data_IF_532657331506
#
_entry.id   IF_532657331506
#
_cell.length_a   1.000
_cell.length_b   1.000
_cell.length_c   1.000
_cell.angle_alpha   90.00
_cell.angle_beta   90.00
_cell.angle_gamma   90.00
#
_symmetry.space_group_name_H-M   'P 1'
#
loop_
_entity.id
_entity.type
_entity.pdbx_description
1 polymer ?
#
# COMPACT_ATOMS: atom_id res chain seq x y z
N UNK A 1 13.73 -12.08 2.33
CA UNK A 1 12.21 -13.27 1.20
C UNK A 1 13.32 -12.90 -0.09
N UNK A 2 13.16 -14.15 -1.12
CA UNK A 2 13.47 -13.69 -2.14
C UNK A 2 12.26 -13.50 -3.19
N UNK A 3 12.34 -13.05 -4.25
CA UNK A 3 10.97 -12.52 -4.84
C UNK A 3 11.86 -13.02 -6.56
N UNK A 4 11.29 -13.45 -7.72
CA UNK A 4 11.69 -13.66 -9.15
C UNK A 4 11.44 -12.16 -9.91
N UNK A 5 12.45 -11.69 -10.82
CA UNK A 5 12.37 -10.94 -11.24
C UNK A 5 11.42 -11.24 -12.75
N UNK A 6 10.95 -10.25 -13.56
CA UNK A 6 10.06 -10.69 -14.52
C UNK A 6 10.70 -9.79 -15.87
N UNK A 7 10.54 -9.85 -16.83
CA UNK A 7 11.21 -9.04 -18.10
C UNK A 7 10.22 -8.59 -18.96
N UNK A 8 9.72 -7.12 -19.58
CA UNK A 8 8.69 -7.05 -20.16
C UNK A 8 8.09 -8.17 -21.25
N UNK A 9 8.94 -9.53 -21.82
CA UNK A 9 8.79 -10.15 -22.75
C UNK A 9 8.36 -11.05 -21.51
N UNK A 10 7.87 -11.07 -20.10
CA UNK A 10 7.42 -12.14 -19.41
C UNK A 10 7.91 -13.60 -18.62
N UNK A 11 9.58 -13.01 -19.31
CA UNK A 11 10.73 -14.07 -18.56
C UNK A 11 11.07 -13.89 -17.57
N UNK A 12 11.57 -14.82 -16.83
CA UNK A 12 12.70 -14.71 -15.66
C UNK A 12 14.08 -13.94 -16.04
N UNK A 13 14.08 -13.26 -15.34
CA UNK A 13 14.87 -12.18 -15.55
C UNK A 13 16.25 -12.11 -14.49
N UNK A 14 15.90 -12.45 -13.29
CA UNK A 14 16.53 -12.87 -12.34
C UNK A 14 15.95 -13.25 -10.65
N UNK A 15 16.80 -12.78 -8.99
CA UNK A 15 15.80 -13.08 -8.34
C UNK A 15 16.46 -11.78 -7.91
N UNK A 16 15.45 -10.99 -6.75
CA UNK A 16 16.05 -9.69 -5.63
C UNK A 16 15.74 -10.54 -4.32
N UNK A 17 16.66 -10.37 -3.36
CA UNK A 17 15.89 -9.94 -1.53
C UNK A 17 15.13 -9.14 -1.19
N UNK A 18 13.89 -8.99 -0.52
CA UNK A 18 13.20 -8.09 -0.17
C UNK A 18 13.95 -8.24 1.23
N UNK A 19 13.86 -7.02 1.82
CA UNK A 19 14.00 -7.02 3.05
C UNK A 19 13.50 -7.22 4.65
N UNK A 20 13.47 -8.66 5.06
CA UNK A 20 12.55 -8.89 5.98
C UNK A 20 11.99 -7.62 6.78
N UNK A 21 12.63 -6.65 7.89
CA UNK A 21 12.41 -5.95 8.46
C UNK A 21 10.83 -5.34 8.56
N UNK A 22 10.57 -4.94 6.60
CA UNK A 22 9.88 -4.02 6.00
C UNK A 22 8.26 -6.08 5.18
N UNK A 23 8.66 -6.30 4.99
CA UNK A 23 7.90 -7.00 4.00
C UNK A 23 7.44 -8.71 4.59
N UNK A 24 8.25 -9.06 6.08
CA UNK A 24 8.22 -9.87 6.96
C UNK A 24 7.14 -9.43 8.00
N UNK A 25 6.97 -8.19 8.54
CA UNK A 25 6.29 -7.47 9.94
C UNK A 25 4.85 -8.04 9.54
N UNK A 26 4.25 -8.77 10.28
CA UNK A 26 2.97 -9.27 10.60
C UNK A 26 1.70 -8.02 10.22
N UNK A 27 1.04 -8.28 9.23
CA UNK A 27 0.28 -6.97 9.11
C UNK A 27 -1.25 -7.12 10.11
N UNK A 28 -1.02 -5.57 10.42
CA UNK A 28 -2.41 -5.47 11.27
C UNK A 28 -3.68 -4.88 11.04
N UNK A 29 -4.54 -5.26 10.92
CA UNK A 29 -5.69 -5.30 10.28
C UNK A 29 -6.50 -4.10 10.89
N UNK A 30 -5.92 -4.07 12.01
CA UNK A 30 -6.65 -2.07 13.14
C UNK A 30 -6.36 -0.47 12.35
N UNK A 31 -4.98 -0.84 12.44
CA UNK A 31 -4.32 -0.21 12.06
C UNK A 31 -3.92 0.31 10.54
N UNK A 32 -4.66 -0.91 9.41
CA UNK A 32 -4.47 -0.61 8.22
C UNK A 32 -5.44 0.02 7.66
N UNK A 33 -6.93 -0.40 8.85
CA UNK A 33 -8.61 0.16 8.40
C UNK A 33 -8.26 1.75 8.68
N UNK A 34 -7.85 2.07 10.08
CA UNK A 34 -7.91 3.09 10.51
C UNK A 34 -6.81 3.99 9.69
N UNK A 35 -5.62 3.86 8.75
CA UNK A 35 -4.89 4.20 7.99
C UNK A 35 -5.61 4.65 6.26
N UNK A 36 -6.63 3.67 5.96
CA UNK A 36 -7.36 3.70 5.17
C UNK A 36 -8.24 5.30 5.17
N UNK A 37 -9.15 4.65 6.36
CA UNK A 37 -10.22 5.83 6.56
C UNK A 37 -9.77 7.33 7.09
N UNK A 38 -8.23 7.34 7.49
CA UNK A 38 -7.73 8.76 7.16
C UNK A 38 -7.79 9.20 6.09
N UNK A 39 -7.02 8.27 5.13
CA UNK A 39 -6.29 8.77 3.87
C UNK A 39 -7.71 9.22 2.89
N UNK A 40 -8.68 8.60 3.36
CA UNK A 40 -10.25 8.77 2.37
C UNK A 40 -10.85 9.73 3.24
N UNK A 41 -10.70 10.05 3.76
CA UNK A 41 -11.57 11.30 4.68
C UNK A 41 -10.66 12.58 4.20
N UNK A 42 -9.00 12.54 4.31
CA UNK A 42 -8.27 13.40 3.67
C UNK A 42 -8.32 14.14 2.25
N UNK A 43 -8.92 12.90 1.44
CA UNK A 43 -8.88 13.40 0.22
C UNK A 43 -10.74 13.95 -0.20
N UNK A 44 -11.16 14.00 0.81
CA UNK A 44 -12.79 14.59 0.61
C UNK A 44 -12.44 15.90 0.22
N UNK A 45 -12.99 16.58 -0.59
CA UNK A 45 -12.89 17.74 -0.88
C UNK A 45 -14.60 18.43 0.23
N UNK A 46 -14.22 19.16 0.29
CA UNK A 46 -15.72 20.20 1.30
C UNK A 46 -16.51 20.76 1.00
N UNK A 47 -17.62 20.83 0.07
CA UNK A 47 -18.53 20.75 -0.54
C UNK A 47 -20.13 21.42 -0.27
N UNK A 48 -20.14 21.18 0.96
CA UNK A 48 -21.33 21.17 1.84
C UNK A 48 -21.38 22.12 2.85
N UNK A 49 -21.85 23.52 2.48
CA UNK A 49 -22.01 25.03 2.71
C UNK A 49 -23.59 25.10 2.49
N UNK A 50 -24.10 25.60 3.70
CA UNK A 50 -25.39 26.32 3.85
C UNK A 50 -25.14 28.02 3.81
N UNK A 51 -26.36 28.56 3.48
CA UNK A 51 -25.96 30.32 3.97
C UNK A 51 -26.64 30.53 5.19
N UNK A 52 -26.08 30.93 6.03
CA UNK A 52 -26.73 31.49 7.77
C UNK A 52 -28.19 32.03 7.67
#
# INVERSE_FOLDING_TARGET
METTVYNQNGKEAGSVDLSEDIFAEPMRPDLLHRAVEAARHNERQPVAHTKE
#
